data_IF_993290599935
#
_entry.id   IF_993290599935
#
_cell.length_a   1.000
_cell.length_b   1.000
_cell.length_c   1.000
_cell.angle_alpha   90.00
_cell.angle_beta   90.00
_cell.angle_gamma   90.00
#
_symmetry.space_group_name_H-M   'P 1'
#
loop_
_entity.id
_entity.type
_entity.pdbx_description
1 polymer ?
#
# COMPACT_ATOMS: atom_id res chain seq x y z
N UNK A 1 17.40 32.31 -8.23
CA UNK A 1 18.33 31.67 -8.68
C UNK A 1 18.22 29.62 -7.65
N UNK A 2 17.69 28.80 -8.23
CA UNK A 2 17.58 27.81 -6.96
C UNK A 2 18.43 26.93 -7.35
N UNK A 3 19.73 26.93 -6.13
CA UNK A 3 20.59 25.85 -6.03
C UNK A 3 20.31 24.63 -6.34
N UNK A 4 20.80 23.91 -7.40
CA UNK A 4 20.79 22.77 -7.95
C UNK A 4 21.14 21.90 -6.73
N UNK A 5 19.78 20.97 -6.50
CA UNK A 5 20.30 19.89 -5.32
C UNK A 5 20.72 18.97 -5.71
N UNK A 6 22.22 18.31 -5.18
CA UNK A 6 22.89 17.54 -6.11
C UNK A 6 22.68 16.08 -4.43
N UNK A 7 23.28 16.70 -3.78
CA UNK A 7 23.33 15.49 -2.60
C UNK A 7 21.87 15.76 -2.10
N UNK A 8 21.20 14.38 -1.73
CA UNK A 8 20.00 14.46 -0.74
C UNK A 8 20.59 13.93 0.25
N UNK A 9 21.46 13.28 0.85
CA UNK A 9 22.14 12.62 1.81
C UNK A 9 22.85 13.29 3.00
N UNK A 10 23.17 15.00 2.30
CA UNK A 10 24.00 15.76 3.23
C UNK A 10 22.55 16.76 3.74
N UNK A 11 21.20 16.53 3.46
CA UNK A 11 19.84 17.04 4.15
C UNK A 11 19.47 16.52 5.37
N UNK A 12 19.30 17.30 6.61
CA UNK A 12 18.36 16.82 7.33
C UNK A 12 16.42 16.61 6.85
N UNK A 13 16.57 16.10 7.87
CA UNK A 13 14.78 15.68 7.61
C UNK A 13 13.92 17.22 7.74
N UNK A 14 14.58 17.98 8.19
CA UNK A 14 13.96 19.46 8.22
C UNK A 14 13.90 20.08 6.84
N UNK A 15 15.52 19.56 6.26
CA UNK A 15 15.62 20.34 4.65
C UNK A 15 14.87 20.01 3.97
N UNK A 16 14.82 18.59 3.97
CA UNK A 16 14.32 17.75 3.06
C UNK A 16 12.59 18.26 2.89
N UNK A 17 12.20 18.23 3.71
CA UNK A 17 10.52 18.33 3.77
C UNK A 17 10.09 20.00 3.22
N UNK A 18 11.31 21.01 3.22
CA UNK A 18 10.95 22.52 2.67
C UNK A 18 11.22 22.42 0.73
N UNK A 19 11.62 21.27 -0.19
CA UNK A 19 12.01 20.82 -1.05
C UNK A 19 10.68 20.30 -2.21
N UNK A 20 10.40 20.96 -2.94
CA UNK A 20 9.48 20.57 -4.22
C UNK A 20 9.16 19.58 -4.40
N UNK A 21 8.86 18.37 -4.60
CA UNK A 21 9.13 16.89 -5.10
C UNK A 21 9.31 17.06 -6.62
N UNK A 22 9.06 18.31 -7.75
CA UNK A 22 9.32 18.27 -8.90
C UNK A 22 11.29 18.45 -8.88
N UNK A 23 11.41 19.45 -7.94
CA UNK A 23 12.47 19.74 -7.77
C UNK A 23 14.12 18.27 -7.34
N UNK A 24 13.54 17.56 -6.60
CA UNK A 24 14.32 16.60 -6.25
C UNK A 24 15.38 15.36 -7.25
N UNK A 25 16.57 15.54 -7.51
CA UNK A 25 17.41 15.03 -8.59
C UNK A 25 17.26 13.37 -8.71
N UNK A 26 16.02 13.00 -9.36
CA UNK A 26 15.89 11.62 -9.09
C UNK A 26 15.41 11.22 -10.56
N UNK A 27 15.87 9.99 -10.75
CA UNK A 27 15.39 9.49 -11.81
C UNK A 27 15.45 7.76 -11.46
N UNK A 28 15.37 6.55 -12.38
CA UNK A 28 14.86 5.25 -12.05
C UNK A 28 16.13 4.93 -12.61
N UNK A 29 16.97 5.08 -13.66
CA UNK A 29 18.42 4.99 -14.31
C UNK A 29 19.70 5.12 -13.12
N UNK A 30 20.30 3.96 -12.78
CA UNK A 30 20.99 3.77 -11.78
C UNK A 30 20.34 3.38 -10.85
N UNK A 31 18.86 2.98 -10.18
CA UNK A 31 18.77 2.64 -8.83
C UNK A 31 18.02 0.83 -8.39
N UNK A 32 18.06 0.71 -7.86
CA UNK A 32 17.46 -0.89 -7.70
C UNK A 32 16.30 -1.08 -8.22
N UNK A 33 15.41 -0.05 -8.30
CA UNK A 33 14.08 -0.14 -9.70
C UNK A 33 14.52 -0.46 -10.97
N UNK A 34 15.60 0.13 -11.46
CA UNK A 34 16.25 -0.17 -12.58
C UNK A 34 15.79 -1.68 -12.93
N UNK A 35 17.17 -2.49 -11.92
CA UNK A 35 16.98 -3.80 -11.88
C UNK A 35 15.78 -4.96 -11.80
N UNK A 36 14.92 -4.39 -11.04
CA UNK A 36 13.60 -4.65 -10.93
C UNK A 36 12.99 -4.34 -11.91
N UNK A 37 12.70 -3.57 -12.85
CA UNK A 37 12.10 -3.39 -14.42
C UNK A 37 12.89 -4.22 -15.10
N UNK A 38 13.94 -4.52 -15.19
CA UNK A 38 14.89 -5.06 -16.11
C UNK A 38 14.83 -6.72 -15.49
N UNK A 39 13.89 -7.42 -14.64
CA UNK A 39 13.63 -8.07 -14.46
C UNK A 39 12.55 -8.81 -14.75
N UNK A 40 11.28 -7.79 -14.55
CA UNK A 40 9.80 -7.82 -14.78
C UNK A 40 10.08 -8.42 -16.36
N UNK A 41 11.19 -7.06 -17.43
CA UNK A 41 10.73 -7.11 -18.52
C UNK A 41 11.63 -8.58 -19.22
N UNK A 42 12.61 -9.26 -18.41
CA UNK A 42 12.70 -10.32 -18.69
C UNK A 42 11.66 -11.88 -18.52
N UNK A 43 11.14 -11.59 -17.50
CA UNK A 43 9.88 -12.23 -17.22
C UNK A 43 8.84 -12.36 -18.27
N UNK A 44 8.60 -10.89 -18.64
CA UNK A 44 7.64 -11.19 -19.86
C UNK A 44 8.01 -11.84 -21.18
N UNK A 45 9.11 -11.65 -21.84
CA UNK A 45 10.25 -12.25 -22.52
C UNK A 45 10.32 -13.60 -22.46
N UNK A 46 10.10 -13.97 -21.09
CA UNK A 46 10.16 -15.93 -20.97
C UNK A 46 8.91 -16.27 -20.78
N UNK A 47 7.84 -15.20 -20.69
CA UNK A 47 6.13 -15.58 -21.19
C UNK A 47 6.11 -15.47 -22.82
N UNK A 48 6.95 -15.17 -23.89
CA UNK A 48 6.59 -14.64 -24.75
C UNK A 48 5.50 -13.21 -25.28
N UNK A 49 5.47 -12.60 -24.25
CA UNK A 49 4.94 -11.10 -24.34
C UNK A 49 6.19 -9.97 -24.75
N UNK A 50 5.29 -9.58 -26.40
CA UNK A 50 6.58 -8.51 -26.38
C UNK A 50 6.21 -6.76 -25.77
N UNK A 51 5.15 -6.67 -25.44
CA UNK A 51 4.75 -5.35 -24.82
C UNK A 51 6.03 -5.29 -23.53
N UNK A 52 6.80 -3.70 -23.72
CA UNK A 52 7.11 -3.18 -22.34
C UNK A 52 6.45 -2.01 -22.14
N UNK A 53 5.69 -1.79 -21.13
CA UNK A 53 4.98 -0.85 -20.57
C UNK A 53 6.28 0.14 -20.05
N UNK A 54 5.91 1.56 -20.16
CA UNK A 54 6.51 2.50 -20.07
C UNK A 54 6.74 3.21 -18.17
N UNK A 55 7.75 3.23 -17.46
CA UNK A 55 7.70 3.66 -16.38
C UNK A 55 8.03 4.96 -15.67
N UNK A 56 7.87 5.74 -15.15
CA UNK A 56 8.24 7.02 -14.34
C UNK A 56 8.13 7.24 -12.91
N UNK A 57 8.61 8.18 -12.81
CA UNK A 57 8.42 8.28 -11.16
C UNK A 57 7.08 9.40 -10.78
N UNK A 58 6.14 9.11 -9.89
CA UNK A 58 5.16 9.31 -9.68
C UNK A 58 5.14 9.62 -7.98
N UNK A 59 3.72 10.15 -7.36
CA UNK A 59 3.84 9.73 -5.97
C UNK A 59 3.25 8.68 -5.11
N UNK A 60 2.45 8.03 -5.84
CA UNK A 60 2.40 6.75 -5.76
C UNK A 60 2.69 5.82 -6.98
N UNK A 61 1.83 4.03 -6.59
CA UNK A 61 2.51 3.05 -7.36
C UNK A 61 0.69 3.37 -8.27
N UNK A 62 0.73 3.20 -9.91
CA UNK A 62 -0.37 3.10 -10.43
C UNK A 62 -0.22 3.00 -12.22
N UNK A 63 -1.22 2.96 -12.84
CA UNK A 63 -1.72 2.61 -14.02
C UNK A 63 -2.58 3.66 -14.40
N UNK A 64 -2.59 4.68 -14.91
CA UNK A 64 -3.79 5.55 -14.84
C UNK A 64 -4.24 5.21 -15.92
N UNK A 65 -6.32 5.37 -15.80
CA UNK A 65 -7.20 4.49 -16.39
C UNK A 65 -6.84 4.49 -17.84
N UNK A 66 -6.86 3.75 -18.41
CA UNK A 66 -6.83 3.17 -20.07
C UNK A 66 -5.40 3.84 -20.53
N UNK A 67 -4.36 4.11 -19.57
CA UNK A 67 -3.18 4.54 -20.06
C UNK A 67 -1.97 3.61 -19.91
N UNK A 68 -1.59 3.03 -20.63
CA UNK A 68 -0.63 1.37 -20.78
C UNK A 68 0.93 2.17 -20.15
N UNK A 69 0.85 2.83 -19.13
CA UNK A 69 1.94 3.10 -18.60
C UNK A 69 2.18 3.31 -17.04
N UNK A 70 3.07 3.23 -16.21
CA UNK A 70 3.30 2.90 -14.64
C UNK A 70 3.83 3.48 -14.23
N UNK A 71 3.16 4.38 -13.18
CA UNK A 71 3.86 4.78 -12.21
C UNK A 71 4.46 4.63 -10.92
N UNK A 72 5.49 4.87 -10.64
CA UNK A 72 6.38 4.44 -9.24
C UNK A 72 6.86 5.66 -8.54
N UNK A 73 6.34 4.81 -6.80
CA UNK A 73 6.48 5.99 -6.07
C UNK A 73 8.14 6.58 -6.07
N UNK A 74 8.37 8.03 -6.28
CA UNK A 74 9.33 8.75 -5.88
C UNK A 74 10.40 8.27 -4.94
N UNK A 75 9.84 8.06 -3.78
CA UNK A 75 10.65 7.77 -2.81
C UNK A 75 11.41 6.27 -2.59
N UNK A 76 10.93 5.61 -3.59
CA UNK A 76 11.69 4.47 -3.99
C UNK A 76 13.08 4.69 -4.83
N UNK A 77 13.24 5.87 -5.39
CA UNK A 77 14.57 6.16 -6.49
C UNK A 77 15.38 6.24 -5.43
N UNK A 78 15.33 6.63 -4.33
CA UNK A 78 16.62 7.36 -3.35
C UNK A 78 16.69 7.07 -1.85
N UNK A 79 17.43 6.31 -1.25
CA UNK A 79 17.33 6.08 -0.03
C UNK A 79 16.82 6.83 1.44
N UNK A 80 17.71 7.88 1.15
CA UNK A 80 17.14 8.94 1.82
C UNK A 80 15.30 9.44 2.15
N UNK A 81 14.96 9.53 0.52
CA UNK A 81 13.32 9.01 0.68
C UNK A 81 12.64 8.45 1.18
N UNK A 82 13.12 7.14 0.71
CA UNK A 82 12.90 5.97 1.34
C UNK A 82 12.74 5.75 3.52
N UNK A 83 13.80 6.26 3.30
CA UNK A 83 13.82 6.39 5.01
C UNK A 83 12.80 7.60 5.58
N UNK A 84 12.79 8.57 4.46
CA UNK A 84 12.34 9.60 4.78
C UNK A 84 9.96 9.26 4.98
N UNK A 85 9.76 8.88 3.78
CA UNK A 85 8.61 8.09 3.72
C UNK A 85 8.49 7.05 4.93
N UNK A 86 8.84 6.08 5.57
CA UNK A 86 8.64 5.38 6.39
C UNK A 86 8.86 6.47 7.57
N UNK A 87 9.21 7.28 8.24
CA UNK A 87 9.44 8.01 8.78
C UNK A 87 7.72 8.82 8.95
N UNK A 88 7.94 9.39 7.95
CA UNK A 88 6.42 9.93 7.70
C UNK A 88 5.15 9.36 7.90
N UNK A 89 5.04 8.09 7.36
CA UNK A 89 3.86 7.34 7.19
C UNK A 89 3.93 5.75 7.49
N UNK A 90 4.86 6.05 8.33
CA UNK A 90 5.40 4.10 9.04
C UNK A 90 5.40 3.42 8.09
N UNK A 91 4.94 3.00 7.19
CA UNK A 91 5.48 2.45 5.68
C UNK A 91 6.18 2.69 4.97
N UNK A 92 6.93 2.32 3.51
CA UNK A 92 7.08 2.57 2.18
C UNK A 92 6.90 1.54 1.56
N UNK A 93 5.53 1.55 0.60
CA UNK A 93 4.92 0.67 -0.41
C UNK A 93 5.95 0.36 -1.11
N UNK A 94 6.22 -0.93 -1.36
CA UNK A 94 7.20 -1.15 -2.42
C UNK A 94 8.61 -1.51 -1.82
N UNK A 95 9.02 -0.61 -0.60
CA UNK A 95 10.12 -1.05 -0.50
C UNK A 95 10.78 -2.39 0.23
N UNK A 96 11.27 -2.47 -0.94
CA UNK A 96 11.95 -4.52 -1.01
C UNK A 96 12.39 -5.11 -2.26
N UNK A 97 12.79 -5.64 -2.83
CA UNK A 97 12.73 -6.00 -3.66
C UNK A 97 11.17 -7.05 -4.38
N UNK A 98 10.85 -7.93 -3.25
CA UNK A 98 10.41 -9.18 -3.22
C UNK A 98 8.81 -8.01 -3.19
N UNK A 99 8.39 -7.23 -2.59
CA UNK A 99 7.28 -6.38 -2.40
C UNK A 99 7.21 -5.34 -4.13
N UNK A 100 8.28 -5.03 -4.29
CA UNK A 100 8.18 -4.00 -5.47
C UNK A 100 8.06 -4.81 -6.85
N UNK A 101 8.59 -5.79 -6.77
CA UNK A 101 8.24 -7.00 -8.10
C UNK A 101 7.07 -7.43 -7.90
N UNK A 102 6.25 -7.48 -6.77
CA UNK A 102 4.89 -7.92 -6.73
C UNK A 102 3.84 -6.81 -7.45
N UNK A 103 4.36 -5.78 -6.80
CA UNK A 103 3.50 -4.51 -7.12
C UNK A 103 3.69 -4.02 -8.72
N UNK A 104 4.90 -4.15 -9.18
CA UNK A 104 5.28 -4.20 -10.74
C UNK A 104 4.59 -5.34 -11.43
N UNK A 105 4.32 -6.13 -11.14
CA UNK A 105 4.09 -7.05 -12.25
C UNK A 105 1.94 -6.86 -12.06
N UNK A 106 1.50 -6.71 -10.90
CA UNK A 106 0.41 -5.81 -10.60
C UNK A 106 0.00 -5.40 -11.89
N UNK A 107 0.46 -3.94 -11.58
CA UNK A 107 0.47 -2.63 -12.44
C UNK A 107 0.76 -3.53 -13.88
N UNK A 108 1.82 -4.06 -14.50
CA UNK A 108 1.76 -4.20 -15.55
C UNK A 108 0.42 -5.26 -16.12
N UNK A 109 0.04 -5.77 -15.02
CA UNK A 109 -1.53 -6.39 -15.42
C UNK A 109 -2.19 -5.48 -16.10
N UNK A 110 -2.55 -3.94 -14.93
CA UNK A 110 -3.42 -3.15 -15.51
C UNK A 110 -2.95 -2.36 -17.18
N UNK A 111 -1.62 -2.25 -17.26
CA UNK A 111 -1.03 -1.51 -18.29
C UNK A 111 -1.34 -2.95 -19.55
N UNK A 112 -1.08 -3.96 -19.34
CA UNK A 112 -1.56 -4.85 -20.58
C UNK A 112 -3.26 -4.66 -20.90
N UNK A 113 -3.56 -4.51 -20.07
CA UNK A 113 -5.21 -4.62 -19.97
C UNK A 113 -5.84 -3.39 -21.00
N UNK A 114 -4.84 -2.30 -20.62
CA UNK A 114 -5.12 -1.54 -21.52
C UNK A 114 -4.89 -1.23 -22.66
N UNK A 115 -3.32 -1.74 -23.19
CA UNK A 115 -2.68 -1.74 -24.45
C UNK A 115 -3.38 -2.60 -25.27
N UNK A 116 -3.79 -3.56 -25.03
CA UNK A 116 -4.44 -4.71 -25.52
C UNK A 116 -6.10 -4.52 -25.85
N UNK A 117 -6.54 -3.69 -24.48
CA UNK A 117 -8.13 -3.61 -24.63
C UNK A 117 -8.77 -4.70 -24.54
N UNK A 118 -8.20 -5.16 -23.47
CA UNK A 118 -8.85 -6.66 -22.99
C UNK A 118 -10.02 -6.76 -22.46
N UNK A 119 -10.40 -5.10 -21.25
CA UNK A 119 -11.31 -5.20 -20.88
C UNK A 119 -12.71 -5.05 -21.23
N UNK A 120 -12.29 -5.17 -22.84
CA UNK A 120 -13.60 -5.14 -24.09
C UNK A 120 -14.43 -5.91 -24.43
N UNK A 121 -13.28 -7.37 -24.02
CA UNK A 121 -13.59 -8.78 -24.73
C UNK A 121 -15.00 -9.55 -23.38
N UNK A 122 -15.64 -10.27 -24.51
CA UNK A 122 -16.89 -10.37 -24.01
C UNK A 122 -16.54 -11.62 -22.57
N UNK A 123 -15.35 -12.61 -23.08
CA UNK A 123 -14.83 -13.13 -21.99
C UNK A 123 -14.26 -12.84 -20.92
N UNK A 124 -13.84 -11.52 -21.22
CA UNK A 124 -13.13 -11.19 -19.99
C UNK A 124 -14.17 -10.31 -18.99
N UNK A 125 -14.80 -10.04 -19.60
CA UNK A 125 -16.64 -9.58 -18.80
C UNK A 125 -16.90 -10.55 -17.84
N UNK A 126 -17.45 -11.57 -18.82
CA UNK A 126 -17.84 -12.49 -18.29
C UNK A 126 -17.04 -13.01 -16.64
N UNK A 127 -15.93 -13.17 -17.00
CA UNK A 127 -15.44 -13.92 -16.05
C UNK A 127 -14.78 -12.76 -14.64
N UNK A 128 -14.18 -11.26 -14.85
CA UNK A 128 -13.88 -10.77 -13.86
C UNK A 128 -15.22 -9.63 -13.74
N UNK A 129 -16.15 -9.27 -14.21
CA UNK A 129 -17.31 -8.30 -14.09
C UNK A 129 -17.04 -7.12 -15.65
N UNK A 130 -17.97 -5.66 -15.12
CA UNK A 130 -17.94 -5.12 -15.67
C UNK A 130 -16.88 -4.04 -15.23
N UNK A 131 -16.00 -3.84 -16.46
CA UNK A 131 -14.74 -2.82 -16.33
C UNK A 131 -15.64 -1.64 -16.10
N UNK A 132 -16.73 -0.85 -15.97
CA UNK A 132 -17.49 0.45 -15.93
C UNK A 132 -17.92 0.52 -14.35
N UNK A 133 -17.66 -0.35 -13.71
CA UNK A 133 -18.31 -0.65 -12.55
C UNK A 133 -17.44 0.33 -11.99
N UNK A 134 -17.84 1.41 -10.79
CA UNK A 134 -17.18 2.39 -9.73
C UNK A 134 -16.20 1.51 -9.21
N UNK A 135 -15.25 2.40 -9.03
CA UNK A 135 -14.82 2.24 -7.35
C UNK A 135 -15.08 2.13 -6.33
N UNK A 136 -15.55 1.53 -5.41
CA UNK A 136 -16.30 1.89 -4.03
C UNK A 136 -15.41 2.54 -3.40
N UNK A 137 -15.69 3.80 -2.52
CA UNK A 137 -14.56 4.76 -2.11
C UNK A 137 -13.96 3.12 -0.60
N UNK A 138 -14.82 2.28 -0.41
CA UNK A 138 -14.05 1.29 0.37
C UNK A 138 -14.85 -0.01 0.17
N UNK A 139 -14.03 -1.28 -0.25
CA UNK A 139 -14.96 -2.40 -1.02
C UNK A 139 -14.67 -3.51 -0.15
N UNK A 140 -16.12 -4.17 0.48
CA UNK A 140 -16.31 -5.81 1.02
C UNK A 140 -15.80 -6.98 0.58
N UNK A 141 -15.00 -7.26 1.03
CA UNK A 141 -14.07 -8.73 0.37
C UNK A 141 -14.90 -9.41 1.76
N UNK A 142 -14.41 -10.96 0.85
CA UNK A 142 -15.02 -12.64 1.60
C UNK A 142 -13.30 -12.89 1.69
N UNK A 143 -12.95 -12.96 2.78
CA UNK A 143 -11.75 -14.14 3.59
C UNK A 143 -11.48 -15.44 2.37
N UNK A 144 -12.51 -16.12 3.15
CA UNK A 144 -12.58 -17.28 2.29
C UNK A 144 -13.20 -17.49 0.49
N UNK A 145 -13.26 -16.27 0.25
CA UNK A 145 -13.57 -16.51 -1.44
C UNK A 145 -12.18 -17.15 -2.14
N UNK A 146 -12.96 -18.30 -2.87
CA UNK A 146 -11.91 -19.16 -3.53
C UNK A 146 -12.30 -18.37 -5.11
N UNK A 147 -13.05 -17.47 -5.34
CA UNK A 147 -13.21 -17.14 -6.58
C UNK A 147 -11.89 -16.10 -7.01
N UNK A 148 -11.36 -15.92 -6.44
CA UNK A 148 -10.23 -14.90 -6.45
C UNK A 148 -8.53 -15.36 -6.04
N UNK A 149 -7.75 -14.98 -6.69
CA UNK A 149 -6.53 -15.26 -6.64
C UNK A 149 -6.24 -14.12 -5.24
N UNK A 150 -4.59 -14.70 -4.64
CA UNK A 150 -4.27 -13.66 -3.98
C UNK A 150 -2.68 -13.51 -4.30
N UNK A 151 -2.39 -12.29 -4.46
CA UNK A 151 -1.10 -11.87 -5.06
C UNK A 151 -0.44 -10.42 -4.08
N UNK A 152 -1.37 -9.21 -3.82
CA UNK A 152 -1.02 -8.20 -2.72
C UNK A 152 -1.92 -9.10 -1.51
N UNK A 153 -1.61 -8.22 -0.22
CA UNK A 153 -2.71 -8.48 0.91
C UNK A 153 -3.85 -7.43 0.51
N UNK A 154 -4.96 -7.57 1.52
CA UNK A 154 -5.90 -7.25 1.90
C UNK A 154 -6.89 -8.17 0.82
N UNK A 155 -6.86 -9.00 -0.16
CA UNK A 155 -7.79 -9.58 -0.78
C UNK A 155 -8.03 -8.58 -2.23
N UNK A 156 -6.80 -7.64 -2.40
CA UNK A 156 -7.26 -6.47 -4.00
C UNK A 156 -8.01 -7.14 -4.96
N UNK A 157 -7.61 -8.41 -5.36
CA UNK A 157 -8.57 -8.64 -6.32
C UNK A 157 -10.30 -8.51 -6.30
N UNK A 158 -10.47 -8.50 -4.85
CA UNK A 158 -12.32 -8.35 -4.47
C UNK A 158 -12.51 -6.63 -5.07
N UNK A 159 -11.47 -5.99 -4.96
CA UNK A 159 -12.03 -4.25 -5.02
C UNK A 159 -12.24 -4.11 -6.13
N UNK A 160 -12.12 -4.12 -7.13
CA UNK A 160 -12.57 -4.02 -8.87
C UNK A 160 -12.34 -5.13 -9.66
N UNK A 161 -13.25 -5.28 -11.08
CA UNK A 161 -13.03 -6.10 -11.94
C UNK A 161 -11.44 -6.08 -12.44
N UNK A 162 -11.08 -4.84 -12.48
CA UNK A 162 -9.68 -4.29 -13.01
C UNK A 162 -8.50 -5.10 -12.50
N UNK A 163 -8.94 -4.89 -10.95
CA UNK A 163 -7.79 -5.28 -9.56
C UNK A 163 -7.96 -6.90 -9.43
N UNK A 164 -9.20 -7.94 -10.07
CA UNK A 164 -9.26 -8.75 -10.19
C UNK A 164 -8.13 -9.71 -11.47
N UNK A 165 -8.48 -9.01 -12.60
CA UNK A 165 -7.58 -9.40 -13.79
C UNK A 165 -5.92 -8.80 -13.39
N UNK A 166 -5.78 -7.79 -12.85
CA UNK A 166 -4.56 -7.44 -12.32
C UNK A 166 -3.49 -8.26 -11.48
N UNK A 167 -4.20 -8.63 -10.69
CA UNK A 167 -3.81 -9.75 -9.44
C UNK A 167 -3.71 -11.18 -9.96
N UNK A 168 -4.25 -11.61 -11.02
CA UNK A 168 -4.56 -12.71 -11.20
C UNK A 168 -3.70 -12.87 -12.75
N UNK A 169 -3.24 -11.95 -13.65
CA UNK A 169 -1.81 -11.51 -14.45
C UNK A 169 -1.00 -11.92 -13.52
N UNK A 170 -0.40 -11.06 -12.23
CA UNK A 170 0.89 -10.98 -11.86
C UNK A 170 1.07 -12.35 -11.00
N UNK A 171 0.04 -13.45 -10.81
CA UNK A 171 0.11 -14.81 -10.40
C UNK A 171 0.45 -15.57 -11.34
N UNK A 172 -0.45 -15.04 -12.45
CA UNK A 172 0.25 -15.97 -14.00
C UNK A 172 1.57 -15.68 -14.37
N UNK A 173 1.93 -14.84 -14.19
CA UNK A 173 3.70 -14.15 -14.58
C UNK A 173 4.35 -14.67 -13.65
N UNK A 174 4.05 -14.72 -12.51
CA UNK A 174 5.55 -14.89 -10.97
C UNK A 174 5.91 -15.89 -11.68
N UNK A 175 7.24 -16.32 -11.61
CA UNK A 175 8.47 -17.28 -12.18
C UNK A 175 8.51 -18.04 -10.52
N UNK A 176 8.63 -19.30 -11.18
CA UNK A 176 8.62 -20.56 -10.59
C UNK A 176 7.22 -21.04 -9.37
N UNK A 177 6.60 -19.91 -9.60
CA UNK A 177 4.83 -20.37 -8.52
C UNK A 177 4.23 -21.17 -9.31
N UNK A 178 3.82 -22.26 -9.26
CA UNK A 178 2.89 -23.87 -9.76
C UNK A 178 1.49 -23.06 -9.00
N UNK A 179 1.15 -22.10 -10.09
CA UNK A 179 0.04 -21.86 -9.95
C UNK A 179 -1.56 -22.32 -10.26
N UNK A 180 -1.32 -23.72 -10.88
CA UNK A 180 -1.98 -25.03 -11.50
C UNK A 180 -2.43 -25.64 -10.51
N UNK A 181 -1.06 -25.90 -9.42
CA UNK A 181 -1.60 -26.73 -8.29
C UNK A 181 -2.09 -25.86 -7.00
N UNK A 182 -1.33 -24.56 -7.13
CA UNK A 182 -1.49 -23.43 -6.07
C UNK A 182 -3.45 -23.64 -5.53
N UNK A 183 -3.63 -23.37 -6.84
CA UNK A 183 -5.40 -22.74 -6.85
C UNK A 183 -6.18 -24.14 -7.46
N UNK A 184 -5.62 -25.31 -7.67
CA UNK A 184 -6.59 -26.24 -8.21
C UNK A 184 -7.56 -26.87 -7.82
N UNK A 185 -7.91 -26.17 -6.61
CA UNK A 185 -9.99 -26.43 -5.96
C UNK A 185 -10.47 -25.30 -6.02
N UNK A 186 -9.74 -24.26 -6.78
CA UNK A 186 -10.12 -22.50 -6.52
C UNK A 186 -10.96 -22.43 -7.83
N UNK A 187 -12.55 -21.40 -7.92
CA UNK A 187 -12.37 -21.09 -8.77
C UNK A 187 -11.69 -19.88 -9.51
N UNK A 188 -10.81 -19.35 -8.96
CA UNK A 188 -10.25 -18.61 -9.18
C UNK A 188 -8.97 -19.18 -10.41
N UNK A 189 -8.78 -20.52 -10.58
CA UNK A 189 -8.30 -21.20 -11.75
C UNK A 189 -8.96 -21.11 -12.97
N UNK A 190 -10.50 -20.96 -13.48
CA UNK A 190 -11.01 -20.26 -14.11
C UNK A 190 -10.51 -19.15 -15.08
N UNK A 191 -9.49 -18.35 -14.23
CA UNK A 191 -9.24 -17.12 -14.42
C UNK A 191 -7.90 -17.04 -15.02
N UNK A 192 -7.01 -18.26 -14.51
CA UNK A 192 -6.05 -18.51 -14.68
C UNK A 192 -5.70 -18.63 -16.28
N UNK A 193 -6.22 -20.23 -16.11
CA UNK A 193 -6.49 -20.58 -17.70
C UNK A 193 -7.13 -19.79 -18.95
N UNK A 194 -7.85 -18.32 -18.56
CA UNK A 194 -8.19 -17.47 -19.20
C UNK A 194 -6.66 -16.67 -19.66
N UNK A 195 -6.56 -15.95 -18.50
CA UNK A 195 -5.24 -15.26 -18.79
C UNK A 195 -4.08 -15.86 -19.77
N UNK A 196 -3.53 -17.54 -19.52
CA UNK A 196 -2.56 -18.01 -19.92
C UNK A 196 -3.27 -18.17 -21.07
N UNK A 197 -4.37 -18.96 -21.76
CA UNK A 197 -4.74 -18.55 -23.27
C UNK A 197 -4.89 -17.18 -23.68
N UNK A 198 -5.00 -15.98 -23.11
CA UNK A 198 -4.89 -14.93 -23.69
C UNK A 198 -3.55 -14.39 -23.95
N UNK A 199 -3.07 -14.52 -22.87
CA UNK A 199 -1.91 -14.24 -22.96
C UNK A 199 -0.80 -14.92 -24.50
N UNK A 200 -1.03 -16.42 -24.43
CA UNK A 200 -0.30 -16.97 -25.85
C UNK A 200 -1.08 -16.50 -27.00
N UNK A 201 -2.54 -16.14 -26.87
CA UNK A 201 -2.93 -15.10 -27.89
C UNK A 201 -2.29 -13.91 -28.39
N UNK A 202 -2.15 -13.15 -27.34
CA UNK A 202 -1.41 -12.03 -27.38
C UNK A 202 0.32 -11.85 -28.28
N UNK A 203 0.44 -13.17 -27.73
CA UNK A 203 1.84 -13.41 -28.20
C UNK A 203 3.10 -12.32 -28.23
N UNK A 204 3.82 -12.11 -29.68
CA UNK A 204 4.54 -11.21 -30.13
C UNK A 204 3.50 -9.73 -30.65
N UNK A 205 1.97 -10.14 -30.88
CA UNK A 205 1.76 -8.71 -31.07
C UNK A 205 1.70 -7.16 -30.45
N UNK A 206 1.88 -6.42 -31.95
CA UNK A 206 1.96 -4.98 -31.05
C UNK A 206 0.55 -4.54 -30.46
N UNK A 207 1.07 -3.46 -29.06
CA UNK A 207 -0.54 -3.70 -28.50
C UNK A 207 -1.45 -2.17 -29.76
N UNK A 208 -2.42 -2.18 -28.82
CA UNK A 208 -3.61 -1.07 -30.08
C UNK A 208 -3.26 -0.37 -29.28
N UNK A 209 -2.60 -0.08 -27.99
CA UNK A 209 -2.42 0.95 -27.51
C UNK A 209 -0.48 1.42 -26.89
N UNK A 210 0.21 2.03 -27.94
CA UNK A 210 1.60 1.57 -27.35
C UNK A 210 2.26 3.16 -26.62
N UNK A 211 1.35 3.99 -26.69
CA UNK A 211 2.10 4.68 -25.84
C UNK A 211 0.60 5.53 -24.64
N UNK A 212 1.12 6.18 -23.36
CA UNK A 212 -0.01 6.60 -22.74
C UNK A 212 0.31 7.78 -21.67
N UNK A 213 -0.70 8.65 -21.49
CA UNK A 213 -0.37 9.97 -20.20
C UNK A 213 0.45 9.39 -18.82
N UNK A 214 1.50 10.54 -18.97
CA UNK A 214 2.02 10.08 -17.50
C UNK A 214 1.48 10.73 -16.43
N UNK A 215 0.83 10.76 -15.70
CA UNK A 215 -0.30 11.68 -14.32
C UNK A 215 0.40 11.53 -13.69
N UNK A 216 0.04 12.32 -13.19
CA UNK A 216 1.00 12.64 -11.16
C UNK A 216 2.57 12.43 -11.37
N UNK A 217 3.41 12.62 -12.49
CA UNK A 217 4.38 12.49 -12.86
C UNK A 217 5.66 13.67 -11.71
N UNK A 218 6.82 13.02 -11.76
CA UNK A 218 7.33 13.87 -10.33
C UNK A 218 7.76 15.38 -11.33
N UNK A 219 7.81 15.43 -12.25
CA UNK A 219 8.18 16.69 -13.08
C UNK A 219 6.80 17.71 -12.84
N UNK A 220 5.88 17.39 -12.75
CA UNK A 220 4.61 18.21 -12.42
C UNK A 220 4.78 18.20 -11.14
N UNK A 221 4.78 17.64 -10.15
CA UNK A 221 4.52 17.70 -8.74
C UNK A 221 5.00 18.68 -8.35
N UNK A 222 4.83 20.47 -7.96
CA UNK A 222 5.17 21.67 -7.74
C UNK A 222 4.88 21.59 -5.78
N UNK A 223 4.24 20.42 -5.45
CA UNK A 223 4.18 20.45 -4.02
C UNK A 223 5.58 20.17 -3.02
N UNK A 224 5.31 20.89 -2.29
CA UNK A 224 6.47 20.52 -1.08
C UNK A 224 6.42 19.25 -0.51
N UNK A 225 7.30 18.50 -0.07
CA UNK A 225 7.50 17.24 0.41
C UNK A 225 6.51 17.75 1.61
N UNK A 226 7.19 18.45 2.62
CA UNK A 226 5.97 18.54 3.90
C UNK A 226 4.15 18.86 3.46
N UNK A 227 4.11 19.57 2.80
CA UNK A 227 2.99 18.98 2.50
C UNK A 227 2.30 18.24 1.79
N UNK A 228 3.03 17.35 0.85
CA UNK A 228 2.65 16.05 0.28
C UNK A 228 2.37 14.89 1.34
N UNK A 229 3.33 14.69 2.87
CA UNK A 229 3.14 13.90 3.66
C UNK A 229 2.21 14.46 4.20
N UNK A 230 2.04 16.00 4.63
CA UNK A 230 0.73 16.65 5.66
C UNK A 230 -0.24 15.97 4.74
N UNK A 231 -0.46 16.03 3.77
CA UNK A 231 -1.92 15.74 2.53
C UNK A 231 -2.25 14.50 2.72
N UNK A 232 -1.02 13.45 2.53
CA UNK A 232 -0.83 12.02 2.49
C UNK A 232 -1.55 11.67 4.37
N UNK A 233 -1.18 12.29 4.78
CA UNK A 233 -1.40 11.73 6.36
C UNK A 233 -3.01 12.47 6.71
N UNK A 234 -3.18 13.35 6.19
CA UNK A 234 -4.82 14.42 6.36
C UNK A 234 -5.29 13.20 5.64
N UNK A 235 -5.15 12.22 4.46
CA UNK A 235 -6.09 11.53 3.70
C UNK A 235 -5.87 9.98 4.30
N UNK A 236 -5.04 9.74 5.02
CA UNK A 236 -4.96 8.50 6.24
C UNK A 236 -5.76 8.63 7.19
N UNK A 237 -5.71 9.82 7.57
CA UNK A 237 -6.61 10.66 8.98
C UNK A 237 -7.85 10.96 8.62
N UNK A 238 -8.32 11.03 7.24
CA UNK A 238 -9.56 11.37 7.35
C UNK A 238 -10.01 10.36 7.09
N UNK A 239 -9.79 8.76 6.25
CA UNK A 239 -9.78 7.92 6.43
C UNK A 239 -10.23 7.38 8.18
N UNK A 240 -9.57 7.96 8.52
CA UNK A 240 -9.35 7.64 10.21
C UNK A 240 -9.09 8.54 10.92
N UNK A 241 -10.07 9.83 11.09
CA UNK A 241 -9.26 11.03 12.24
C UNK A 241 -10.29 10.87 13.39
N UNK A 242 -11.13 10.11 13.64
CA UNK A 242 -12.16 9.91 14.66
C UNK A 242 -11.88 8.62 14.98
N UNK A 243 -11.30 7.60 14.53
CA UNK A 243 -11.29 6.34 14.92
C UNK A 243 -10.70 5.90 16.59
N UNK A 244 -9.15 6.16 16.42
CA UNK A 244 -8.87 6.25 17.76
C UNK A 244 -9.46 6.93 18.67
N UNK A 245 -9.24 8.50 18.52
CA UNK A 245 -10.38 9.04 19.89
C UNK A 245 -11.71 8.78 19.98
N UNK A 246 -12.20 8.12 19.01
CA UNK A 246 -13.57 7.65 19.33
C UNK A 246 -13.24 6.81 20.96
N UNK A 247 -12.63 5.24 20.61
CA UNK A 247 -12.20 4.57 21.43
C UNK A 247 -11.62 5.01 22.84
N UNK A 248 -10.09 5.93 22.64
CA UNK A 248 -9.86 6.44 23.69
C UNK A 248 -10.80 7.33 24.16
N UNK A 249 -11.07 8.29 23.61
CA UNK A 249 -12.41 9.21 24.64
C UNK A 249 -13.78 8.11 25.32
N UNK A 250 -13.96 7.40 24.77
CA UNK A 250 -15.01 6.49 25.87
C UNK A 250 -14.27 5.40 27.01
N UNK A 251 -12.64 5.54 27.29
CA UNK A 251 -12.24 4.58 27.86
C UNK A 251 -11.39 5.36 28.97
N UNK A 252 -10.61 6.44 28.37
CA UNK A 252 -10.41 7.55 29.54
C UNK A 252 -10.89 8.77 28.73
N UNK A 253 -10.31 9.71 30.25
CA UNK A 253 -10.81 11.30 30.20
C UNK A 253 -9.38 12.06 29.88
N UNK A 254 -9.93 13.44 29.11
CA UNK A 254 -8.95 14.14 28.64
C UNK A 254 -8.78 14.99 30.22
N UNK A 255 -7.33 15.26 30.41
CA UNK A 255 -6.82 15.75 31.78
C UNK A 255 -7.63 17.30 31.92
N UNK A 256 -8.31 17.37 33.06
CA UNK A 256 -8.68 19.01 33.41
C UNK A 256 -7.94 19.41 34.75
N UNK A 257 -8.52 20.60 35.58
CA UNK A 257 -7.53 21.17 36.75
C UNK A 257 -7.92 20.01 37.78
N UNK A 258 -9.08 19.57 37.66
CA UNK A 258 -9.36 18.44 38.69
C UNK A 258 -9.12 17.35 38.77
N UNK A 259 -8.48 16.74 37.62
CA UNK A 259 -7.91 15.47 37.28
C UNK A 259 -6.56 15.58 37.65
N UNK A 260 -5.75 16.18 37.31
CA UNK A 260 -4.53 16.74 37.28
C UNK A 260 -3.38 15.56 38.28
N UNK A 261 -3.89 14.87 39.19
CA UNK A 261 -2.93 13.84 39.71
C UNK A 261 -3.13 12.51 39.04
N UNK A 262 -4.27 12.20 38.91
CA UNK A 262 -4.30 11.18 37.41
C UNK A 262 -3.55 10.89 36.86
N UNK A 263 -3.27 9.15 36.59
CA UNK A 263 -2.08 8.56 35.48
C UNK A 263 -2.14 9.05 34.04
N UNK A 264 -2.04 9.24 33.36
CA UNK A 264 -1.32 9.45 32.33
C UNK A 264 -1.32 8.74 31.44
N UNK A 265 -1.76 7.99 30.46
CA UNK A 265 -2.32 6.75 29.97
C UNK A 265 -0.68 7.22 28.60
N UNK A 266 -0.64 7.60 28.46
CA UNK A 266 0.92 8.03 27.92
C UNK A 266 1.76 7.90 28.65
N UNK A 267 2.41 7.91 29.72
CA UNK A 267 3.27 7.34 30.20
C UNK A 267 3.30 5.86 30.65
N UNK A 268 1.94 5.23 31.16
CA UNK A 268 1.85 3.69 31.46
C UNK A 268 2.32 3.27 29.87
N UNK A 269 1.72 3.43 28.57
CA UNK A 269 1.86 2.75 27.61
C UNK A 269 3.54 3.24 27.23
N UNK A 270 4.22 4.35 27.31
CA UNK A 270 5.53 4.26 27.65
C UNK A 270 6.21 3.62 28.59
N UNK A 271 5.77 3.30 29.71
CA UNK A 271 6.37 1.96 30.83
C UNK A 271 6.95 0.72 30.00
N UNK A 272 5.44 0.29 29.76
CA UNK A 272 4.96 -0.75 29.28
C UNK A 272 4.69 -1.25 27.67
N UNK A 273 5.53 -0.30 26.67
CA UNK A 273 5.71 -0.85 25.48
C UNK A 273 6.18 -2.07 24.85
N UNK A 274 7.21 -2.34 25.24
CA UNK A 274 7.54 -3.90 25.22
C UNK A 274 6.68 -5.00 25.25
N UNK A 275 5.99 -4.81 26.37
CA UNK A 275 5.08 -6.13 27.13
C UNK A 275 4.26 -5.66 26.29
N UNK A 276 3.33 -4.96 25.54
CA UNK A 276 1.90 -4.51 24.18
C UNK A 276 2.78 -5.07 23.37
N UNK A 277 3.49 -4.57 22.95
CA UNK A 277 4.02 -5.03 21.33
C UNK A 277 4.43 -6.45 21.37
N UNK A 278 5.01 -7.56 22.40
CA UNK A 278 5.67 -8.56 22.07
C UNK A 278 3.94 -9.41 22.28
N UNK A 279 2.69 -8.70 22.79
CA UNK A 279 1.96 -10.05 23.79
C UNK A 279 1.22 -9.66 22.33
N UNK A 280 0.79 -8.41 21.29
CA UNK A 280 0.17 -8.45 20.31
C UNK A 280 0.96 -9.16 19.32
N UNK A 281 1.89 -9.36 19.27
CA UNK A 281 2.67 -9.52 18.20
C UNK A 281 2.39 -10.48 18.04
N UNK A 282 2.50 -11.78 19.23
CA UNK A 282 2.01 -13.60 19.44
C UNK A 282 0.83 -13.68 19.58
N UNK A 283 0.03 -12.85 19.57
CA UNK A 283 -1.69 -13.06 19.63
C UNK A 283 -2.08 -12.68 18.22
N UNK A 284 -1.34 -11.81 16.77
CA UNK A 284 -1.60 -11.46 15.82
C UNK A 284 -1.06 -12.44 14.72
N UNK A 285 0.66 -13.29 15.36
CA UNK A 285 1.33 -13.51 14.12
C UNK A 285 1.68 -12.18 13.45
N UNK A 286 1.35 -10.88 13.96
CA UNK A 286 1.93 -9.71 13.09
C UNK A 286 3.77 -9.21 13.09
N UNK A 287 4.19 -8.87 12.48
CA UNK A 287 5.72 -8.28 12.48
C UNK A 287 5.47 -7.24 13.49
N UNK A 288 6.34 -6.94 14.52
CA UNK A 288 6.43 -6.34 15.61
C UNK A 288 7.00 -4.67 15.55
N UNK A 289 7.14 -4.19 14.33
CA UNK A 289 7.51 -2.91 13.76
C UNK A 289 6.11 -2.25 13.29
N UNK A 290 5.20 -3.49 12.33
CA UNK A 290 3.80 -2.33 12.38
C UNK A 290 3.03 -2.08 13.22
N UNK A 291 3.04 -3.28 14.66
CA UNK A 291 2.80 -3.32 15.63
C UNK A 291 3.42 -1.87 16.50
N UNK A 292 4.33 -1.81 16.50
CA UNK A 292 5.33 -0.47 17.16
C UNK A 292 4.96 0.60 16.12
N UNK A 293 4.49 0.81 15.56
CA UNK A 293 4.01 1.88 14.27
C UNK A 293 2.58 2.40 14.97
N UNK A 294 1.87 1.32 15.14
CA UNK A 294 0.36 1.51 15.54
C UNK A 294 0.07 2.00 16.92
N UNK A 295 1.20 1.14 18.24
CA UNK A 295 1.24 1.86 19.08
C UNK A 295 1.83 3.56 19.56
N UNK A 296 2.59 3.89 18.18
CA UNK A 296 3.08 4.99 18.27
C UNK A 296 2.06 6.36 18.44
N UNK A 297 1.37 5.58 17.11
CA UNK A 297 0.04 6.86 17.12
C UNK A 297 -0.83 6.87 17.78
N UNK A 298 -1.35 5.86 18.81
CA UNK A 298 -1.73 5.63 19.76
C UNK A 298 -0.98 6.47 21.44
N UNK A 299 0.12 6.46 21.40
CA UNK A 299 0.62 7.00 22.43
C UNK A 299 0.80 8.70 22.10
N UNK A 300 1.16 8.53 20.55
CA UNK A 300 0.84 10.67 20.45
C UNK A 300 -0.34 11.05 20.68
N UNK A 301 -1.08 10.61 20.21
CA UNK A 301 -3.05 10.88 20.23
C UNK A 301 -3.02 10.97 21.98
N UNK A 302 -2.71 9.94 22.76
CA UNK A 302 -2.40 10.07 24.01
C UNK A 302 -1.69 11.03 24.90
N UNK A 303 -0.63 11.32 24.44
CA UNK A 303 -0.28 12.67 24.96
C UNK A 303 -0.46 14.23 24.23
N UNK A 304 -1.42 13.55 22.95
CA UNK A 304 -1.46 15.37 22.64
C UNK A 304 -2.75 15.82 23.22
N UNK A 305 -4.32 14.75 23.61
CA UNK A 305 -5.33 14.42 24.45
C UNK A 305 -5.09 14.92 25.44
N UNK A 306 -3.78 15.01 26.53
CA UNK A 306 -3.41 14.22 27.78
C UNK A 306 -4.43 13.65 28.73
N UNK A 307 -4.80 12.50 27.45
CA UNK A 307 -5.64 11.30 28.26
C UNK A 307 -5.07 11.15 29.78
N UNK A 308 -5.58 10.74 31.18
CA UNK A 308 -5.90 10.10 32.33
C UNK A 308 -6.76 9.25 32.49
N UNK A 309 -6.46 8.58 33.63
CA UNK A 309 -7.33 7.50 34.16
C UNK A 309 -7.31 7.53 35.53
N UNK A 310 -8.27 7.12 36.11
CA UNK A 310 -8.17 6.84 37.84
C UNK A 310 -8.13 5.15 37.87
N UNK A 311 -7.99 4.29 37.02
CA UNK A 311 -7.76 3.10 36.46
C UNK A 311 -5.84 2.91 36.65
N UNK A 312 -5.63 1.34 37.30
CA UNK A 312 -4.51 1.29 37.48
C UNK A 312 -3.57 0.77 36.14
N UNK A 313 -2.51 0.78 35.80
CA UNK A 313 -1.65 0.81 35.24
C UNK A 313 -2.02 -1.01 33.76
N UNK A 314 -2.07 -1.62 34.87
CA UNK A 314 -2.58 -2.80 34.59
C UNK A 314 -3.78 -2.93 33.76
N UNK A 315 -5.13 -2.01 34.25
CA UNK A 315 -5.94 -2.48 33.25
C UNK A 315 -5.86 -1.22 32.05
N UNK A 316 -5.35 -0.41 32.03
CA UNK A 316 -4.75 0.59 30.71
C UNK A 316 -4.15 -0.36 29.73
N UNK A 317 -3.11 -1.30 30.17
CA UNK A 317 -2.51 -1.93 29.62
C UNK A 317 -3.07 -3.21 28.61
N UNK A 318 -3.63 -3.47 29.43
CA UNK A 318 -5.15 -4.42 29.32
C UNK A 318 -6.07 -3.83 28.07
N UNK A 319 -6.56 -2.92 28.58
CA UNK A 319 -7.34 -2.47 27.53
C UNK A 319 -6.67 -1.92 26.22
N UNK A 320 -5.49 -1.72 26.32
CA UNK A 320 -4.82 -1.05 25.32
C UNK A 320 -3.96 -1.95 24.60
N UNK A 321 -3.69 -3.32 24.89
CA UNK A 321 -3.47 -4.36 24.18
C UNK A 321 -4.58 -5.00 23.47
N UNK A 322 -5.90 -5.07 24.10
CA UNK A 322 -6.57 -5.44 23.65
C UNK A 322 -7.21 -4.90 22.28
N UNK A 323 -7.02 -3.62 22.28
CA UNK A 323 -7.63 -2.88 21.54
C UNK A 323 -6.82 -2.97 20.14
N UNK A 324 -5.42 -2.85 20.23
CA UNK A 324 -4.24 -2.68 19.26
C UNK A 324 -4.62 -4.70 18.46
N UNK A 325 -4.64 -5.28 19.67
CA UNK A 325 -4.69 -6.30 18.88
C UNK A 325 -6.33 -6.43 17.93
N UNK A 326 -7.30 -6.14 18.48
CA UNK A 326 -8.91 -6.24 17.52
C UNK A 326 -8.43 -5.07 16.13
N UNK A 327 -7.69 -4.07 16.77
CA UNK A 327 -7.17 -3.31 15.40
C UNK A 327 -7.03 -4.39 14.54
N UNK A 328 -5.22 -4.51 15.02
CA UNK A 328 -4.26 -5.31 14.01
C UNK A 328 -5.07 -6.52 13.50
N UNK A 329 -5.58 -7.65 14.16
CA UNK A 329 -6.76 -8.58 13.10
C UNK A 329 -7.59 -7.84 12.45
N UNK A 330 -8.59 -7.21 12.99
CA UNK A 330 -9.28 -6.23 11.92
C UNK A 330 -8.69 -6.26 10.93
N UNK A 331 -7.86 -5.47 10.78
CA UNK A 331 -7.01 -4.89 9.83
C UNK A 331 -6.09 -6.26 9.19
N UNK A 332 -5.80 -7.20 9.46
CA UNK A 332 -5.32 -8.13 8.73
C UNK A 332 -6.63 -8.83 8.40
N UNK A 333 -7.62 -8.59 8.02
CA UNK A 333 -9.02 -9.49 8.25
C UNK A 333 -9.82 -9.20 6.76
N UNK A 334 -9.77 -7.56 7.40
CA UNK A 334 -10.43 -6.75 6.63
C UNK A 334 -10.09 -5.70 5.74
N UNK A 335 -8.86 -5.51 5.96
CA UNK A 335 -7.82 -4.35 5.14
C UNK A 335 -8.31 -3.02 6.24
N UNK A 336 -8.99 -2.67 7.02
CA UNK A 336 -9.35 -1.84 7.63
C UNK A 336 -9.28 -1.99 9.81
N UNK A 337 -9.34 -0.95 9.96
CA UNK A 337 -8.92 -1.32 11.85
C UNK A 337 -10.32 -1.33 12.53
N UNK A 338 -11.55 -1.65 11.52
CA UNK A 338 -12.91 -1.10 11.97
C UNK A 338 -13.56 -1.92 11.34
N UNK A 339 -14.80 -3.49 11.65
CA UNK A 339 -15.86 -3.59 10.90
C UNK A 339 -16.70 -2.55 11.24
N UNK A 340 -17.85 -3.18 10.01
CA UNK A 340 -19.04 -2.04 9.95
C UNK A 340 -19.84 -2.52 10.58
N UNK A 341 -20.65 -1.39 11.58
CA UNK A 341 -21.70 -1.44 12.78
C UNK A 341 -23.00 -2.04 11.44
#
# INVERSE_FOLDING_TARGET
MSKKITNLEELSSGELLKLRISDLPLSIKGTWIEECIAELYKELEEKGISFRPEFYLADEWLTPDKEPVIGIPFFLAHPVLLKLEKKMMLEAEGAGKEWCMKLLRHETGHAINYAYRLYRLNNWRELFGPFSSEYEDTYRFRPYSKSFVRHLEKHYAQCHPDEDFAETFAVWLTPGLNWHEKYKTWKALEKLLYVDKLMEKIGQRKPQVAKGKKHWCLSRLRISLKNYYRKKQDLWAEEFPDFYDEYLNKVFYEQTRETKDLLLVFDVLKKFRKNILNNVARCTGERKFIISDLLKVIMSRCNKRRFCTAEGEADVVLRITAYITTLVMNYLYTGKFKGEK
#
